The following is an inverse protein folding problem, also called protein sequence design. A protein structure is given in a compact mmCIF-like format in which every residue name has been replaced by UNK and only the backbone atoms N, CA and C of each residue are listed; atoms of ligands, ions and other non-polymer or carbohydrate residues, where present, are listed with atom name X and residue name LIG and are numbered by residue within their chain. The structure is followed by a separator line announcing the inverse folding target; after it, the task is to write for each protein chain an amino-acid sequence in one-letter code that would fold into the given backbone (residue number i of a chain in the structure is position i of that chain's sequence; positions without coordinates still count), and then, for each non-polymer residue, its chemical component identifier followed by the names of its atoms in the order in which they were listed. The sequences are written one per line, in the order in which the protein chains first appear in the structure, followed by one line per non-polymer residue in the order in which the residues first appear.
data_IF_312146979274
#
_entry.id   IF_312146979274
#
_cell.length_a   1.000
_cell.length_b   1.000
_cell.length_c   1.000
_cell.angle_alpha   90.00
_cell.angle_beta   90.00
_cell.angle_gamma   90.00
#
_symmetry.space_group_name_H-M   'P 1'
#
loop_
_entity.id
_entity.type
_entity.pdbx_description
1 polymer ?
#
# COMPACT_ATOMS: atom_id res chain seq x y z
N UNK A 1 39.80 -47.81 -4.83
CA UNK A 1 39.83 -46.33 -4.98
C UNK A 1 38.21 -45.67 -5.66
N UNK A 2 38.30 -46.55 -7.23
CA UNK A 2 36.80 -46.23 -7.65
C UNK A 2 35.70 -46.25 -7.39
N UNK A 3 35.49 -47.37 -6.75
CA UNK A 3 33.97 -47.34 -6.10
C UNK A 3 33.49 -46.71 -4.85
N UNK A 4 34.89 -46.17 -4.19
CA UNK A 4 34.30 -44.87 -3.16
C UNK A 4 33.97 -43.98 -3.61
N UNK A 5 34.38 -43.26 -4.69
CA UNK A 5 34.45 -42.34 -4.89
C UNK A 5 32.92 -42.03 -5.53
N UNK A 6 32.32 -43.26 -6.57
CA UNK A 6 30.81 -43.33 -6.57
C UNK A 6 30.11 -43.20 -5.30
N UNK A 7 30.46 -44.11 -4.17
CA UNK A 7 29.50 -43.54 -3.03
C UNK A 7 29.66 -42.26 -2.71
N UNK A 8 30.47 -41.74 -2.16
CA UNK A 8 30.71 -40.22 -1.93
C UNK A 8 29.68 -39.17 -2.93
N UNK A 9 30.22 -39.72 -4.40
CA UNK A 9 28.87 -38.89 -5.03
C UNK A 9 27.29 -39.15 -5.01
N UNK A 10 26.72 -40.03 -5.10
CA UNK A 10 25.60 -40.54 -4.50
C UNK A 10 25.40 -40.21 -2.77
N UNK A 11 26.13 -40.07 -2.23
CA UNK A 11 25.32 -39.48 -0.95
C UNK A 11 25.32 -37.67 -1.25
N UNK A 12 26.09 -36.96 -1.19
CA UNK A 12 25.92 -35.94 -2.39
C UNK A 12 24.53 -35.03 -2.98
N UNK A 13 24.17 -36.56 -3.51
CA UNK A 13 22.81 -35.96 -4.13
C UNK A 13 21.55 -36.19 -3.56
N UNK A 14 21.64 -36.85 -2.63
CA UNK A 14 20.39 -37.36 -1.65
C UNK A 14 20.13 -36.17 -0.13
N UNK A 15 21.04 -35.05 -0.10
CA UNK A 15 20.91 -34.19 0.51
C UNK A 15 19.96 -32.69 -0.34
N UNK A 16 19.66 -32.86 -1.50
CA UNK A 16 18.92 -32.42 -2.33
C UNK A 16 17.69 -32.43 -2.16
N UNK A 17 17.39 -33.15 -1.22
CA UNK A 17 15.87 -33.04 -1.83
C UNK A 17 14.86 -32.31 -0.85
N UNK A 18 15.02 -31.73 0.41
CA UNK A 18 14.18 -31.33 0.69
C UNK A 18 13.98 -29.37 0.11
N UNK A 19 14.71 -28.78 -0.88
CA UNK A 19 14.36 -28.03 -1.43
C UNK A 19 13.49 -28.22 -2.15
N UNK A 20 13.14 -28.86 -2.45
CA UNK A 20 12.14 -29.26 -3.75
C UNK A 20 10.55 -29.16 -3.30
N UNK A 21 10.50 -29.67 -2.26
CA UNK A 21 8.90 -29.79 -1.75
C UNK A 21 8.38 -28.96 -1.83
N UNK A 22 8.80 -27.83 -0.38
CA UNK A 22 8.18 -26.76 -0.65
C UNK A 22 9.26 -25.49 -0.92
N UNK A 23 8.25 -24.22 -1.58
CA UNK A 23 8.95 -23.24 -1.51
C UNK A 23 8.61 -22.09 -1.04
N UNK A 24 9.19 -20.93 -0.48
CA UNK A 24 9.10 -19.55 0.28
C UNK A 24 9.65 -18.93 -0.22
N UNK A 25 9.13 -17.84 -0.86
CA UNK A 25 9.35 -16.34 -1.64
C UNK A 25 8.93 -15.38 -0.92
N UNK A 26 9.44 -14.11 -1.04
CA UNK A 26 9.16 -12.90 -0.53
C UNK A 26 9.07 -12.02 -1.67
N UNK A 27 8.22 -11.88 -1.91
CA UNK A 27 7.91 -10.49 -2.68
C UNK A 27 7.19 -9.00 -1.99
N UNK A 28 7.55 -7.99 -2.80
CA UNK A 28 7.36 -6.77 -2.18
C UNK A 28 7.11 -5.98 -3.47
N UNK A 29 6.16 -5.04 -3.33
CA UNK A 29 6.00 -3.98 -4.26
C UNK A 29 6.74 -3.04 -4.65
N UNK A 30 7.48 -2.67 -3.51
CA UNK A 30 8.68 -1.68 -4.04
C UNK A 30 9.89 -1.89 -2.84
N UNK A 31 11.10 -1.93 -3.42
CA UNK A 31 12.18 -2.14 -2.87
C UNK A 31 12.89 -0.46 -1.82
N UNK A 32 12.04 0.30 -2.34
CA UNK A 32 12.74 2.00 -1.04
C UNK A 32 11.56 1.83 -0.46
N UNK A 33 11.60 2.28 1.13
CA UNK A 33 10.75 3.20 1.65
C UNK A 33 11.41 4.14 2.86
N UNK A 34 10.39 4.91 2.82
CA UNK A 34 11.26 6.34 3.57
C UNK A 34 11.11 5.52 5.39
N UNK A 35 11.96 6.39 6.62
CA UNK A 35 11.91 6.17 7.53
C UNK A 35 10.16 6.20 8.38
N UNK A 36 10.09 4.60 8.94
CA UNK A 36 8.83 4.54 9.89
C UNK A 36 7.68 4.43 8.56
N UNK A 37 7.90 4.33 7.40
CA UNK A 37 6.90 3.84 6.10
C UNK A 37 6.82 2.20 6.42
N UNK A 38 5.14 2.10 5.92
CA UNK A 38 4.64 0.55 5.90
C UNK A 38 5.81 -0.13 5.21
N UNK A 39 6.00 -1.29 5.55
CA UNK A 39 6.92 -1.91 4.79
C UNK A 39 5.87 -3.32 4.65
N UNK A 40 5.32 -3.83 3.47
CA UNK A 40 4.36 -4.73 3.24
C UNK A 40 5.20 -6.16 2.14
N UNK A 41 5.35 -6.93 2.98
CA UNK A 41 5.46 -7.79 2.42
C UNK A 41 4.17 -9.04 1.95
N UNK A 42 4.68 -9.68 0.60
CA UNK A 42 3.89 -10.81 0.68
C UNK A 42 4.71 -12.01 0.09
N UNK A 43 4.33 -13.12 1.09
CA UNK A 43 5.49 -14.44 1.43
C UNK A 43 4.67 -15.50 0.60
N UNK A 44 4.92 -15.95 -0.59
CA UNK A 44 4.59 -17.01 -1.40
C UNK A 44 5.22 -18.35 -1.10
N UNK A 45 3.91 -19.14 -0.60
CA UNK A 45 4.28 -20.36 -0.20
C UNK A 45 4.14 -20.99 -1.27
N UNK A 46 4.66 -22.25 -2.05
CA UNK A 46 4.47 -23.23 -3.03
C UNK A 46 4.30 -24.69 -2.51
N UNK A 47 3.12 -25.68 -2.60
CA UNK A 47 3.26 -26.37 -1.97
C UNK A 47 3.70 -27.68 -3.20
N UNK A 48 4.39 -28.30 -3.51
CA UNK A 48 5.10 -29.69 -4.61
C UNK A 48 5.42 -30.97 -3.92
N UNK A 49 5.06 -31.14 -2.77
CA UNK A 49 5.32 -32.43 -1.89
C UNK A 49 5.18 -33.58 -2.38
N UNK A 50 3.35 -33.46 -3.15
CA UNK A 50 2.39 -34.49 -3.43
C UNK A 50 1.67 -34.97 -1.91
N UNK A 51 1.45 -34.05 -1.12
CA UNK A 51 0.38 -34.35 -0.08
C UNK A 51 0.00 -33.04 0.20
N UNK A 52 -1.06 -32.57 1.52
CA UNK A 52 -1.61 -31.65 1.86
C UNK A 52 -0.84 -31.11 2.65
N UNK A 53 -0.64 -29.89 3.08
CA UNK A 53 -0.05 -28.72 4.07
C UNK A 53 -0.77 -28.74 5.09
N UNK A 54 -1.10 -28.66 6.23
CA UNK A 54 -1.89 -27.74 7.50
C UNK A 54 -1.31 -26.72 7.97
N UNK A 55 -1.32 -25.36 7.79
CA UNK A 55 -0.44 -24.42 7.89
C UNK A 55 -1.29 -23.33 8.95
N UNK A 56 -0.57 -22.42 9.67
CA UNK A 56 -1.75 -21.58 10.42
C UNK A 56 -2.36 -21.83 11.94
N UNK A 57 -2.45 -23.52 12.17
CA UNK A 57 -2.82 -23.89 13.36
C UNK A 57 -1.96 -23.15 14.67
N UNK A 58 -0.64 -23.02 14.59
CA UNK A 58 0.30 -22.29 15.84
C UNK A 58 0.97 -20.81 14.93
N UNK A 59 0.67 -20.22 16.13
CA UNK A 59 0.89 -18.52 15.66
C UNK A 59 2.39 -18.20 14.97
N UNK A 60 3.74 -19.42 14.95
CA UNK A 60 4.89 -19.33 15.19
C UNK A 60 4.97 -19.93 13.51
N UNK A 61 3.86 -20.57 13.03
CA UNK A 61 4.57 -21.35 11.96
C UNK A 61 5.01 -20.52 10.27
N UNK A 62 4.79 -19.26 10.50
CA UNK A 62 5.56 -18.21 9.61
C UNK A 62 5.95 -17.28 10.82
N UNK A 63 7.40 -17.28 11.00
CA UNK A 63 8.19 -16.48 11.22
C UNK A 63 9.16 -15.65 10.28
N UNK A 64 9.66 -14.03 10.87
CA UNK A 64 10.33 -13.39 9.84
C UNK A 64 11.71 -12.71 10.86
N UNK A 65 12.45 -12.63 9.89
CA UNK A 65 14.13 -11.97 10.73
C UNK A 65 14.59 -11.03 9.61
N UNK A 66 14.36 -9.85 10.20
CA UNK A 66 15.49 -8.68 9.75
C UNK A 66 16.25 -8.13 10.05
N UNK A 67 17.44 -8.08 9.18
CA UNK A 67 18.68 -7.99 9.17
C UNK A 67 19.21 -6.57 8.20
N UNK A 68 19.60 -5.34 9.05
CA UNK A 68 20.66 -4.55 8.30
C UNK A 68 22.05 -5.30 7.47
N UNK A 69 22.27 -5.00 6.56
CA UNK A 69 23.55 -5.14 6.04
C UNK A 69 24.88 -4.67 6.30
N UNK A 70 24.45 -3.01 7.18
CA UNK A 70 24.77 -1.85 7.01
C UNK A 70 25.47 -2.19 8.49
N UNK A 71 25.36 -3.14 9.26
CA UNK A 71 25.96 -4.00 10.71
C UNK A 71 25.79 -3.53 11.94
N UNK A 72 24.48 -2.35 11.46
CA UNK A 72 23.54 -2.40 12.56
C UNK A 72 22.66 -2.81 13.14
N UNK A 73 22.23 -3.31 14.51
CA UNK A 73 20.75 -3.97 15.30
C UNK A 73 20.23 -3.71 14.59
N UNK A 74 18.80 -4.36 14.10
CA UNK A 74 17.52 -4.11 13.82
C UNK A 74 16.84 -5.01 15.01
N UNK A 75 16.19 -4.08 15.98
CA UNK A 75 15.35 -4.37 17.08
C UNK A 75 13.92 -5.01 16.84
N UNK A 76 13.62 -6.30 17.17
CA UNK A 76 12.35 -6.79 16.91
C UNK A 76 11.24 -6.60 17.73
N UNK A 77 10.52 -5.79 18.06
CA UNK A 77 9.38 -5.20 18.78
C UNK A 77 8.39 -6.24 19.57
N UNK A 78 7.78 -6.74 18.70
CA UNK A 78 6.70 -8.23 18.84
C UNK A 78 7.18 -9.28 17.24
N UNK A 79 6.26 -10.40 17.26
CA UNK A 79 5.92 -10.95 16.73
C UNK A 79 4.86 -10.48 15.52
N UNK A 80 5.21 -11.08 14.30
CA UNK A 80 4.53 -10.61 13.09
C UNK A 80 3.19 -11.73 13.12
N UNK A 81 2.08 -10.67 13.39
CA UNK A 81 0.35 -11.49 13.43
C UNK A 81 0.25 -12.26 11.72
N UNK A 82 0.89 -13.22 12.34
CA UNK A 82 0.17 -14.57 11.19
C UNK A 82 -0.75 -15.27 11.53
N UNK A 83 -1.95 -14.99 11.25
CA UNK A 83 -3.28 -15.62 12.06
C UNK A 83 -4.03 -16.20 10.95
N UNK A 84 -4.76 -17.23 11.03
CA UNK A 84 -5.39 -17.68 9.90
C UNK A 84 -4.92 -19.49 9.81
N UNK A 85 -5.95 -20.69 10.04
CA UNK A 85 -5.34 -21.73 9.93
C UNK A 85 -5.82 -22.27 8.30
N UNK A 86 -5.03 -22.72 7.67
CA UNK A 86 -5.50 -23.45 6.19
C UNK A 86 -4.97 -24.50 5.32
N UNK A 87 -5.58 -25.19 5.16
CA UNK A 87 -4.85 -26.22 4.29
C UNK A 87 -4.64 -25.59 2.80
N UNK A 88 -3.20 -26.23 2.13
CA UNK A 88 -2.84 -26.13 1.05
C UNK A 88 -2.63 -27.28 0.38
N UNK A 89 -3.15 -27.55 -0.33
CA UNK A 89 -3.13 -29.12 -0.92
C UNK A 89 -1.78 -28.52 -2.56
N UNK A 90 -1.43 -30.13 -2.76
CA UNK A 90 -0.32 -30.31 -3.72
C UNK A 90 -0.93 -29.46 -4.75
N UNK A 91 0.71 -28.85 -5.41
CA UNK A 91 0.68 -27.91 -6.23
C UNK A 91 -0.12 -26.66 -6.25
N UNK A 92 -0.41 -26.01 -5.19
CA UNK A 92 -0.94 -24.86 -5.04
C UNK A 92 0.29 -24.14 -4.30
N UNK A 93 -0.46 -22.57 -4.47
CA UNK A 93 0.43 -21.31 -4.07
C UNK A 93 -0.85 -20.89 -2.54
N UNK A 94 0.26 -20.63 -1.58
CA UNK A 94 -0.67 -19.52 -0.28
C UNK A 94 -0.05 -18.70 -0.65
N UNK A 95 -0.32 -17.35 -0.37
CA UNK A 95 -0.10 -15.91 -0.37
C UNK A 95 -0.63 -15.41 1.48
N UNK A 96 0.75 -15.19 1.93
CA UNK A 96 0.45 -14.29 2.88
C UNK A 96 0.81 -12.96 2.91
N UNK A 97 0.19 -11.84 2.91
CA UNK A 97 0.76 -10.56 3.16
C UNK A 97 0.54 -9.64 4.76
N UNK A 98 1.76 -9.42 5.10
CA UNK A 98 1.90 -8.73 6.43
C UNK A 98 2.83 -7.44 6.49
N UNK A 99 2.70 -6.59 7.38
CA UNK A 99 3.64 -5.15 7.25
C UNK A 99 4.17 -5.62 8.49
N UNK A 100 5.89 -5.46 8.13
CA UNK A 100 7.17 -5.47 8.74
C UNK A 100 7.32 -4.67 9.65
N UNK A 101 6.65 -3.05 9.47
CA UNK A 101 7.11 -1.82 10.18
C UNK A 101 7.06 -1.69 11.52
N UNK A 102 5.39 -2.12 12.23
CA UNK A 102 5.26 -2.20 13.33
C UNK A 102 6.18 -3.00 14.20
N UNK A 103 6.68 -3.77 13.61
CA UNK A 103 7.28 -5.16 14.36
C UNK A 103 8.66 -5.28 14.06
N UNK A 104 9.37 -4.43 13.40
CA UNK A 104 10.85 -4.38 13.59
C UNK A 104 11.02 -2.91 13.67
N UNK A 105 11.84 -2.38 14.04
CA UNK A 105 12.56 -1.32 14.10
C UNK A 105 13.36 -1.09 12.70
N UNK A 106 12.73 -0.37 11.30
CA UNK A 106 13.14 -0.25 10.49
C UNK A 106 13.11 1.45 9.88
N UNK A 107 13.94 2.42 10.52
CA UNK A 107 13.40 3.63 10.74
C UNK A 107 15.04 4.18 10.12
N UNK A 108 15.92 3.84 10.18
CA UNK A 108 17.61 4.15 9.94
C UNK A 108 17.42 3.53 8.61
N UNK A 109 18.41 5.06 7.98
CA UNK A 109 18.40 4.80 6.67
C UNK A 109 19.68 3.82 6.67
N UNK A 110 19.60 3.15 5.45
CA UNK A 110 20.23 1.89 4.88
C UNK A 110 19.82 0.88 4.25
N UNK A 111 20.89 -0.09 4.42
CA UNK A 111 20.00 -1.73 3.56
C UNK A 111 19.68 -2.57 4.58
N UNK A 112 18.18 -3.68 4.28
CA UNK A 112 17.99 -4.31 5.05
C UNK A 112 17.57 -5.58 4.24
N UNK A 113 17.94 -6.81 4.99
CA UNK A 113 17.38 -7.92 4.56
C UNK A 113 16.28 -8.70 5.08
N UNK A 114 14.92 -9.50 4.55
CA UNK A 114 14.09 -9.59 5.25
C UNK A 114 14.35 -11.56 4.81
N UNK A 115 14.27 -12.48 5.40
CA UNK A 115 13.89 -13.74 5.82
C UNK A 115 12.79 -14.32 6.26
N UNK A 116 12.09 -15.16 5.89
CA UNK A 116 10.59 -15.42 6.13
C UNK A 116 11.04 -17.35 6.47
N UNK A 117 10.43 -17.85 7.54
CA UNK A 117 11.15 -18.89 7.77
C UNK A 117 9.28 -19.62 8.12
N UNK A 118 9.15 -20.66 7.39
CA UNK A 118 8.06 -21.65 7.25
C UNK A 118 8.00 -22.56 8.05
N UNK A 119 7.59 -22.98 9.19
CA UNK A 119 7.75 -24.20 10.10
C UNK A 119 6.44 -25.01 9.54
N UNK A 120 6.64 -26.23 9.01
CA UNK A 120 5.61 -27.37 8.90
C UNK A 120 5.80 -27.93 9.99
N UNK A 121 4.40 -28.10 11.18
CA UNK A 121 4.69 -28.82 12.33
C UNK A 121 4.88 -29.92 12.03
N UNK A 122 3.55 -30.79 11.31
CA UNK A 122 3.54 -32.52 10.48
C UNK A 122 5.09 -32.98 9.92
N UNK A 123 5.97 -32.36 9.81
CA UNK A 123 6.61 -33.14 9.19
C UNK A 123 8.10 -32.38 9.85
N UNK A 124 7.75 -31.75 11.23
CA UNK A 124 8.91 -31.34 12.27
C UNK A 124 10.08 -30.39 11.06
N UNK A 125 9.67 -29.82 10.09
CA UNK A 125 10.69 -29.39 9.36
C UNK A 125 10.34 -27.83 9.19
N UNK A 126 11.65 -26.97 9.03
CA UNK A 126 11.32 -25.68 8.78
C UNK A 126 11.97 -25.03 7.06
N UNK A 127 11.52 -24.26 6.50
CA UNK A 127 12.10 -24.01 5.26
C UNK A 127 11.98 -22.25 5.24
N UNK A 128 13.34 -22.06 4.72
CA UNK A 128 13.71 -20.66 4.86
C UNK A 128 13.46 -20.05 3.14
N UNK A 129 12.86 -18.77 3.00
CA UNK A 129 13.11 -17.92 2.06
C UNK A 129 14.53 -17.39 2.09
N UNK A 130 14.68 -17.63 0.39
CA UNK A 130 15.95 -16.71 -0.01
C UNK A 130 15.89 -15.22 0.16
N UNK A 131 16.72 -14.77 0.84
CA UNK A 131 16.77 -13.54 1.27
C UNK A 131 16.44 -12.33 0.51
N UNK A 132 15.29 -11.48 0.95
CA UNK A 132 14.93 -10.04 -0.22
C UNK A 132 15.48 -9.05 0.57
N UNK A 133 16.13 -8.09 -0.04
CA UNK A 133 16.82 -6.66 0.30
C UNK A 133 16.06 -5.70 0.05
N UNK A 134 16.06 -4.65 0.74
CA UNK A 134 14.92 -3.51 0.34
C UNK A 134 16.23 -2.03 0.90
N UNK A 135 16.17 -1.38 0.60
CA UNK A 135 16.39 0.28 0.98
C UNK A 135 15.41 0.97 2.06
N UNK A 136 16.37 1.68 2.95
CA UNK A 136 15.50 2.78 3.74
C UNK A 136 16.08 3.67 3.35
N UNK A 137 15.82 5.06 2.76
CA UNK A 137 15.90 6.46 2.63
C UNK A 137 15.43 7.20 3.02
N UNK A 138 16.16 8.32 2.89
CA UNK A 138 15.64 9.56 3.69
C UNK A 138 14.95 10.74 2.23
N UNK A 139 13.96 10.73 2.40
CA UNK A 139 13.34 12.17 1.62
C UNK A 139 13.59 13.46 1.81
N UNK A 140 13.20 14.55 0.52
CA UNK A 140 13.63 15.64 0.94
C UNK A 140 12.37 16.80 1.88
N UNK A 141 13.10 16.96 2.80
CA UNK A 141 10.96 17.92 3.25
C UNK A 141 10.66 18.93 2.23
N UNK A 142 9.45 19.28 2.14
CA UNK A 142 9.03 20.25 1.51
C UNK A 142 8.45 21.20 1.87
N UNK A 143 7.61 20.84 2.90
CA UNK A 143 7.00 21.71 3.88
C UNK A 143 6.39 20.89 5.00
N UNK A 144 6.24 21.68 6.51
CA UNK A 144 5.64 21.18 7.34
C UNK A 144 4.97 21.93 8.25
N UNK A 145 3.86 21.30 9.23
CA UNK A 145 3.08 22.91 10.29
C UNK A 145 2.98 21.99 11.40
N UNK A 146 3.29 22.54 12.31
CA UNK A 146 2.36 22.16 13.72
C UNK A 146 0.99 22.78 13.80
N UNK A 147 0.14 21.74 14.36
CA UNK A 147 -0.82 21.63 14.41
C UNK A 147 -1.69 20.83 15.95
N UNK A 148 -2.45 21.45 16.66
CA UNK A 148 -3.18 20.89 18.09
C UNK A 148 -4.13 20.14 17.56
N UNK A 149 -4.14 18.47 18.11
CA UNK A 149 -5.00 18.23 17.75
C UNK A 149 -5.74 18.01 19.16
N UNK A 150 -7.33 17.72 19.31
CA UNK A 150 -8.35 18.32 20.62
C UNK A 150 -7.98 16.73 21.14
N UNK A 151 -7.54 17.13 22.56
CA UNK A 151 -7.86 15.69 23.77
C UNK A 151 -8.97 15.54 24.28
N UNK A 152 -9.03 14.81 25.42
CA UNK A 152 -10.17 14.82 26.29
C UNK A 152 -9.97 15.93 26.92
N UNK A 153 -11.48 16.15 27.49
CA UNK A 153 -12.32 17.61 27.58
C UNK A 153 -11.40 18.01 29.07
N UNK A 154 -10.81 19.40 29.32
CA UNK A 154 -9.96 20.17 29.93
C UNK A 154 -8.34 19.57 30.27
N UNK A 155 -7.85 18.84 28.79
CA UNK A 155 -6.33 18.48 28.79
C UNK A 155 -6.16 19.41 27.44
N UNK A 156 -4.96 20.11 27.72
CA UNK A 156 -4.07 20.88 26.53
C UNK A 156 -4.39 19.83 25.71
N UNK A 157 -3.75 20.24 23.90
CA UNK A 157 -4.16 19.94 22.78
C UNK A 157 -3.18 18.39 22.83
N UNK A 158 -3.18 17.81 21.93
CA UNK A 158 -1.69 17.06 21.58
C UNK A 158 -1.21 17.75 20.41
N UNK A 159 0.06 18.44 20.68
CA UNK A 159 0.73 18.94 19.44
C UNK A 159 1.24 17.78 18.43
N UNK A 160 0.93 18.09 17.40
CA UNK A 160 1.63 16.61 16.15
C UNK A 160 2.34 17.74 14.75
N UNK A 161 2.98 17.53 14.08
CA UNK A 161 3.24 18.06 13.08
C UNK A 161 3.14 17.30 11.68
N UNK A 162 2.41 17.95 10.65
CA UNK A 162 2.37 17.45 9.04
C UNK A 162 3.46 17.91 8.39
N UNK A 163 4.66 16.76 7.41
CA UNK A 163 5.43 17.08 6.83
C UNK A 163 5.09 16.66 5.44
N UNK A 164 5.56 17.47 4.88
CA UNK A 164 5.51 16.43 3.23
C UNK A 164 6.81 16.57 2.38
N UNK A 165 7.30 15.60 1.98
CA UNK A 165 8.73 14.92 1.65
C UNK A 165 8.58 14.11 0.48
N UNK A 166 9.38 14.74 -0.21
CA UNK A 166 9.50 13.89 -1.89
C UNK A 166 10.87 12.55 -1.61
N UNK A 167 10.26 11.69 -2.48
CA UNK A 167 11.26 10.59 -2.62
C UNK A 167 11.33 10.03 -4.29
N UNK A 168 12.61 9.27 -4.69
CA UNK A 168 13.04 9.14 -5.71
C UNK A 168 12.40 7.54 -5.39
N UNK A 169 11.42 6.90 -6.63
CA UNK A 169 11.02 5.73 -5.90
C UNK A 169 11.86 4.82 -7.50
N UNK A 170 12.44 3.93 -7.19
CA UNK A 170 12.83 3.54 -8.47
C UNK A 170 14.08 4.14 -9.68
N UNK A 171 14.62 5.66 -8.35
CA UNK A 171 15.01 6.56 -9.06
C UNK A 171 14.17 6.71 -10.76
N UNK A 172 13.02 6.46 -10.78
CA UNK A 172 12.10 6.89 -12.40
C UNK A 172 10.85 7.97 -11.72
N UNK A 173 10.40 7.36 -10.50
CA UNK A 173 9.05 8.00 -9.98
C UNK A 173 9.09 9.05 -9.33
N UNK A 174 9.35 10.53 -8.51
CA UNK A 174 8.90 11.49 -7.67
C UNK A 174 7.98 10.63 -7.06
N UNK A 175 7.90 10.42 -5.95
CA UNK A 175 6.77 10.76 -5.22
C UNK A 175 6.49 10.98 -4.23
N UNK A 176 5.23 11.81 -3.64
CA UNK A 176 4.78 12.47 -2.65
C UNK A 176 4.50 11.96 -1.53
N UNK A 177 5.18 12.22 -0.31
CA UNK A 177 4.31 11.64 1.24
C UNK A 177 4.28 12.46 2.42
N UNK A 178 3.16 12.25 2.80
CA UNK A 178 3.15 12.49 4.17
C UNK A 178 3.69 11.91 5.65
N UNK A 179 3.90 12.58 6.27
CA UNK A 179 5.31 12.16 7.57
C UNK A 179 4.03 12.70 8.76
N UNK A 180 3.05 12.17 9.56
CA UNK A 180 2.78 12.87 11.03
C UNK A 180 3.88 12.56 12.17
N UNK A 181 4.12 13.11 13.17
CA UNK A 181 5.11 13.25 13.98
C UNK A 181 4.66 14.67 15.70
N UNK A 182 5.03 13.79 16.48
CA UNK A 182 5.51 14.48 17.28
C UNK A 182 6.12 15.91 17.14
N UNK A 183 6.06 17.19 17.79
CA UNK A 183 6.63 18.27 17.73
C UNK A 183 8.12 18.87 17.27
N UNK A 184 8.54 17.68 18.02
CA UNK A 184 10.19 17.16 17.78
C UNK A 184 10.68 15.81 16.83
N UNK A 185 9.84 15.60 16.29
CA UNK A 185 10.01 14.89 14.72
C UNK A 185 10.83 13.01 15.75
N UNK A 186 10.26 13.37 16.80
CA UNK A 186 11.34 11.80 18.00
C UNK A 186 10.40 10.99 17.81
N UNK A 187 8.75 11.14 17.53
CA UNK A 187 7.59 10.24 17.41
C UNK A 187 6.92 10.41 16.17
N UNK A 188 7.20 9.49 15.04
CA UNK A 188 7.07 8.96 14.24
C UNK A 188 5.11 8.37 14.06
N UNK A 189 3.92 9.47 13.92
CA UNK A 189 2.79 8.52 14.11
C UNK A 189 2.34 7.26 13.18
N UNK A 190 2.96 7.93 11.06
CA UNK A 190 2.25 7.13 10.30
C UNK A 190 3.34 8.19 9.55
N UNK A 191 3.43 7.44 8.27
CA UNK A 191 3.88 8.01 7.19
C UNK A 191 3.20 7.49 5.88
N UNK A 192 2.74 8.12 4.81
CA UNK A 192 1.27 7.58 3.93
C UNK A 192 2.04 8.65 2.49
N UNK A 193 2.01 7.38 1.87
CA UNK A 193 2.18 7.32 0.32
C UNK A 193 1.10 8.24 -0.28
N UNK A 194 0.94 9.82 -1.33
CA UNK A 194 -0.09 10.15 -1.57
C UNK A 194 -0.11 10.00 -2.65
N UNK A 195 1.19 9.95 -3.77
CA UNK A 195 0.99 9.40 -5.30
C UNK A 195 2.45 10.24 -5.95
N UNK A 196 2.37 9.87 -7.06
CA UNK A 196 3.59 10.46 -8.24
C UNK A 196 3.16 12.14 -8.05
N UNK A 197 4.35 12.36 -8.61
CA UNK A 197 4.47 14.06 -8.99
C UNK A 197 5.34 14.32 -9.99
N UNK A 198 5.75 15.64 -10.58
CA UNK A 198 6.49 15.73 -11.44
C UNK A 198 7.56 16.89 -10.69
N UNK A 199 8.75 16.30 -11.43
CA UNK A 199 9.92 17.29 -10.47
C UNK A 199 9.66 18.48 -10.42
N UNK A 200 9.29 19.38 -10.90
CA UNK A 200 8.89 20.64 -11.00
C UNK A 200 7.73 21.02 -10.03
N UNK A 201 6.76 19.99 -9.33
CA UNK A 201 5.48 20.51 -8.70
C UNK A 201 6.32 21.10 -7.74
N UNK A 202 5.17 22.15 -7.04
CA UNK A 202 5.51 22.89 -6.10
C UNK A 202 3.90 22.57 -5.09
N UNK A 203 4.21 21.49 -4.53
CA UNK A 203 2.57 20.86 -3.41
C UNK A 203 2.18 22.16 -2.56
N UNK A 204 1.28 22.60 -2.83
CA UNK A 204 0.16 23.52 -2.05
C UNK A 204 -0.54 22.58 -1.00
N UNK A 205 0.29 23.30 0.08
CA UNK A 205 -0.74 21.92 1.41
C UNK A 205 -0.77 23.28 2.45
N UNK A 206 -2.46 23.02 3.25
CA UNK A 206 -2.73 24.24 3.70
C UNK A 206 -3.52 22.91 4.97
N UNK A 207 -3.33 23.47 6.66
CA UNK A 207 -4.14 22.76 7.46
C UNK A 207 -5.61 23.61 7.95
N UNK A 208 -6.72 23.07 8.02
CA UNK A 208 -8.02 23.33 8.15
C UNK A 208 -8.37 23.92 9.83
N UNK A 209 -9.20 24.58 10.10
CA UNK A 209 -10.00 24.17 11.46
C UNK A 209 -10.01 22.93 12.19
N UNK A 210 -10.47 21.97 11.38
CA UNK A 210 -10.60 20.74 12.16
C UNK A 210 -9.06 19.59 12.42
N UNK A 211 -7.91 20.72 11.80
CA UNK A 211 -6.86 19.92 11.67
C UNK A 211 -6.62 19.10 11.06
N UNK A 212 -7.55 18.85 9.75
CA UNK A 212 -6.92 18.43 8.63
C UNK A 212 -6.30 19.05 7.55
N UNK A 213 -5.19 18.05 6.46
CA UNK A 213 -4.20 18.64 6.16
C UNK A 213 -4.82 18.54 4.70
N UNK A 214 -4.83 19.42 3.93
CA UNK A 214 -5.36 19.42 2.48
C UNK A 214 -3.88 19.66 1.24
N UNK A 215 -3.31 18.94 0.79
CA UNK A 215 -2.69 18.98 -0.33
C UNK A 215 -2.89 18.88 -1.48
N UNK A 216 -2.59 19.74 -2.39
CA UNK A 216 -2.52 19.29 -3.75
C UNK A 216 -1.65 20.08 -4.86
N UNK A 217 -0.98 18.80 -5.50
CA UNK A 217 0.21 18.51 -6.20
C UNK A 217 0.32 18.35 -7.98
N UNK A 218 0.59 18.51 -8.74
CA UNK A 218 0.83 18.11 -10.46
C UNK A 218 1.70 16.65 -10.19
N UNK A 219 0.58 15.97 -10.92
CA UNK A 219 1.05 14.70 -11.24
C UNK A 219 1.14 14.38 -12.37
N UNK A 220 0.82 15.50 -13.34
CA UNK A 220 1.04 15.42 -15.07
C UNK A 220 1.16 16.56 -15.56
N UNK A 221 1.45 16.91 -16.82
CA UNK A 221 1.17 18.27 -17.25
C UNK A 221 0.07 18.89 -17.18
N UNK A 222 -1.27 18.25 -16.98
CA UNK A 222 -2.23 18.95 -16.90
C UNK A 222 -3.10 18.33 -15.96
N UNK A 223 -2.69 17.25 -15.29
CA UNK A 223 -3.03 16.60 -13.89
C UNK A 223 -2.83 17.01 -12.69
N UNK A 224 -3.48 17.33 -11.45
CA UNK A 224 -3.22 17.95 -10.07
C UNK A 224 -4.23 16.74 -9.49
N UNK A 225 -3.52 16.05 -8.60
CA UNK A 225 -4.08 15.46 -7.21
C UNK A 225 -4.29 16.24 -6.08
N UNK A 226 -5.66 16.38 -5.24
CA UNK A 226 -5.92 16.78 -4.12
C UNK A 226 -6.02 15.32 -3.04
N UNK A 227 -5.36 15.30 -1.90
CA UNK A 227 -5.67 14.55 -1.01
C UNK A 227 -6.22 15.32 0.24
N UNK A 228 -7.19 15.07 0.87
CA UNK A 228 -7.68 15.26 2.36
C UNK A 228 -6.84 14.38 3.43
N UNK A 229 -6.02 14.92 4.37
CA UNK A 229 -5.44 13.63 5.66
C UNK A 229 -5.88 14.32 6.29
N UNK A 230 -6.14 13.18 7.17
CA UNK A 230 -6.35 13.44 8.87
C UNK A 230 -5.24 13.65 10.12
N UNK A 231 -5.66 14.03 10.97
CA UNK A 231 -4.46 14.03 12.00
C UNK A 231 -3.56 12.84 12.76
N UNK A 232 -4.41 11.70 12.03
CA UNK A 232 -3.79 10.22 12.25
C UNK A 232 -2.99 10.31 10.64
N UNK A 233 -2.76 10.60 9.64
CA UNK A 233 -2.03 10.11 8.50
C UNK A 233 -2.58 9.71 7.65
N UNK A 234 -4.13 9.55 7.77
CA UNK A 234 -4.97 8.49 7.11
C UNK A 234 -5.63 9.46 5.51
N UNK A 235 -5.08 9.00 4.39
CA UNK A 235 -6.28 9.72 3.11
C UNK A 235 -7.61 9.46 2.90
N UNK A 236 -8.29 10.54 4.03
CA UNK A 236 -10.03 10.41 4.33
C UNK A 236 -10.72 10.85 2.42
N UNK A 237 -9.69 11.43 2.04
CA UNK A 237 -10.30 11.64 0.20
C UNK A 237 -9.07 12.11 -0.39
N UNK A 238 -9.42 11.41 -1.64
CA UNK A 238 -8.69 11.88 -3.03
C UNK A 238 -9.38 12.12 -4.37
N UNK A 239 -9.43 13.07 -4.90
CA UNK A 239 -9.55 13.53 -6.14
C UNK A 239 -8.61 13.92 -7.06
N UNK A 240 -9.56 14.12 -8.81
CA UNK A 240 -8.60 14.19 -9.78
C UNK A 240 -8.72 15.64 -10.22
N UNK A 241 -7.95 16.63 -10.60
CA UNK A 241 -8.01 17.82 -11.03
C UNK A 241 -7.59 17.96 -12.33
N UNK A 242 -7.68 18.80 -13.47
CA UNK A 242 -7.42 19.31 -14.95
C UNK A 242 -7.59 21.00 -14.31
N UNK A 243 -6.45 21.48 -14.98
CA UNK A 243 -6.00 22.86 -15.12
C UNK A 243 -6.69 23.23 -16.17
N UNK A 244 -7.70 22.90 -16.63
CA UNK A 244 -8.60 23.40 -17.85
C UNK A 244 -9.08 24.70 -17.45
N UNK A 245 -8.82 25.69 -18.41
CA UNK A 245 -9.52 27.26 -17.58
C UNK A 245 -8.68 27.73 -16.96
N UNK A 246 -7.96 26.93 -15.68
CA UNK A 246 -7.26 27.23 -14.73
C UNK A 246 -6.55 26.62 -13.84
N UNK A 247 -5.28 27.29 -13.31
CA UNK A 247 -4.45 26.08 -12.08
C UNK A 247 -5.48 25.85 -10.94
N UNK A 248 -5.47 24.77 -10.61
CA UNK A 248 -5.98 24.35 -9.21
C UNK A 248 -5.35 24.46 -8.14
N UNK A 249 -5.78 25.85 -6.90
CA UNK A 249 -4.72 26.04 -5.87
C UNK A 249 -5.65 25.87 -4.99
N UNK A 250 -5.02 25.74 -3.80
CA UNK A 250 -5.66 25.72 -2.11
C UNK A 250 -5.79 26.92 -1.82
N UNK A 251 -7.44 27.45 -1.41
CA UNK A 251 -8.12 28.66 -1.17
C UNK A 251 -8.59 28.67 0.49
N UNK A 252 -8.39 29.85 1.48
CA UNK A 252 -8.58 29.41 2.36
C UNK A 252 -10.13 30.01 2.95
N UNK A 253 -11.24 30.09 3.27
CA UNK A 253 -12.10 30.90 3.80
C UNK A 253 -12.00 31.81 4.87
N UNK A 254 -12.68 32.80 5.32
CA UNK A 254 -13.07 33.60 6.66
C UNK A 254 -13.33 32.14 7.94
N UNK A 255 -13.90 31.13 7.72
CA UNK A 255 -14.04 30.43 8.78
C UNK A 255 -12.52 29.43 8.67
N UNK A 256 -11.59 29.72 8.18
CA UNK A 256 -10.47 28.76 8.31
C UNK A 256 -10.89 27.33 7.52
N UNK A 257 -12.15 27.06 6.28
CA UNK A 257 -12.29 25.69 5.55
C UNK A 257 -11.27 26.23 3.90
N UNK A 258 -11.13 24.76 4.33
CA UNK A 258 -9.93 24.81 2.39
C UNK A 258 -10.39 24.34 1.74
N UNK A 259 -10.64 24.57 0.36
CA UNK A 259 -11.00 24.45 -0.62
C UNK A 259 -10.14 24.49 -1.37
N UNK A 260 -10.51 23.78 -3.04
CA UNK A 260 -9.98 23.71 -4.06
C UNK A 260 -9.89 24.53 -5.23
N UNK A 261 -10.03 25.67 -5.21
CA UNK A 261 -10.22 27.29 -6.60
C UNK A 261 -9.55 26.93 -7.78
N UNK A 262 -10.03 27.11 -8.68
CA UNK A 262 -9.73 26.46 -10.26
C UNK A 262 -9.58 24.88 -10.70
N UNK A 263 -9.34 24.84 -12.15
CA UNK A 263 -9.14 24.13 -12.57
C UNK A 263 -10.83 22.77 -12.82
N UNK A 264 -10.68 22.08 -13.05
CA UNK A 264 -11.91 20.84 -13.66
C UNK A 264 -11.40 19.68 -12.57
N UNK A 265 -12.94 19.25 -11.53
CA UNK A 265 -12.63 17.99 -11.46
C UNK A 265 -13.13 17.22 -11.98
N UNK A 266 -12.22 15.99 -12.21
CA UNK A 266 -12.48 14.47 -12.82
C UNK A 266 -13.57 13.54 -12.29
N UNK A 267 -14.58 13.64 -12.77
CA UNK A 267 -15.65 12.87 -12.07
C UNK A 267 -14.89 11.30 -12.23
N UNK A 268 -15.50 11.04 -11.27
CA UNK A 268 -14.99 9.52 -11.61
C UNK A 268 -16.50 8.38 -12.11
N UNK A 269 -15.98 7.25 -12.71
CA UNK A 269 -17.18 6.81 -13.84
C UNK A 269 -18.53 6.32 -12.84
N UNK A 270 -18.05 6.55 -11.62
CA UNK A 270 -19.53 5.71 -10.43
C UNK A 270 -19.91 7.06 -9.80
N UNK A 271 -19.31 7.79 -10.16
CA UNK A 271 -20.31 9.32 -9.67
C UNK A 271 -20.69 9.95 -11.09
N UNK A 272 -20.48 8.95 -12.53
CA UNK A 272 -21.79 9.76 -13.11
C UNK A 272 -22.88 9.48 -12.85
N UNK A 273 -24.33 10.64 -13.32
CA UNK A 273 -25.53 9.84 -13.51
C UNK A 273 -25.76 9.09 -14.36
N UNK A 274 -26.58 8.12 -13.51
CA UNK A 274 -26.76 6.88 -14.32
C UNK A 274 -27.74 7.83 -15.43
N UNK A 275 -27.51 7.66 -16.79
CA UNK A 275 -28.45 8.15 -17.75
C UNK A 275 -29.62 7.66 -17.77
N UNK A 276 -31.00 7.62 -17.41
CA UNK A 276 -32.08 7.01 -17.45
C UNK A 276 -32.44 6.45 -18.87
N UNK A 277 -31.99 5.87 -19.00
CA UNK A 277 -32.53 4.77 -20.83
C UNK A 277 -33.63 4.99 -20.94
N UNK A 278 -33.69 6.13 -21.74
CA UNK A 278 -35.22 6.52 -22.36
C UNK A 278 -35.78 5.88 -23.13
N UNK A 279 -37.04 4.94 -23.11
CA UNK A 279 -37.21 4.28 -24.02
C UNK A 279 -37.43 4.67 -25.38
N UNK A 280 -36.97 4.21 -26.00
CA UNK A 280 -37.16 4.30 -27.81
C UNK A 280 -38.88 4.47 -27.70
N UNK A 281 -38.38 6.00 -28.51
CA UNK A 281 -39.86 6.27 -29.50
C UNK A 281 -39.87 5.23 -30.34
N UNK A 282 -41.41 4.24 -29.91
CA UNK A 282 -42.12 3.58 -31.25
C UNK A 282 -41.98 4.28 -32.50
N UNK A 283 -41.47 3.48 -33.45
CA UNK A 283 -41.10 4.17 -35.10
C UNK A 283 -42.58 4.73 -35.07
N UNK A 284 -42.91 5.49 -36.10
CA UNK A 284 -43.66 5.90 -36.77
C UNK A 284 -44.48 4.91 -37.24
N UNK A 285 -45.48 4.16 -37.18
CA UNK A 285 -46.14 3.46 -38.15
C UNK A 285 -46.74 2.17 -37.87
N UNK A 286 -48.04 2.31 -37.18
CA UNK A 286 -49.11 1.09 -37.31
C UNK A 286 -49.92 2.19 -37.67
N UNK A 287 -50.45 2.05 -38.72
CA UNK A 287 -51.89 2.38 -39.47
C UNK A 287 -52.99 2.17 -38.85
N UNK A 288 -54.07 2.44 -37.85
CA UNK A 288 -55.17 1.20 -37.41
C UNK A 288 -55.85 0.85 -38.77
N UNK A 289 -56.42 -0.37 -38.24
CA UNK A 289 -56.78 -1.50 -38.32
C UNK A 289 -58.19 -0.84 -39.05
N UNK A 290 -58.52 -0.69 -40.56
CA UNK A 290 -59.99 -0.73 -40.85
C UNK A 290 -60.79 -1.78 -40.32
N UNK A 291 -61.79 -0.82 -39.63
CA UNK A 291 -62.81 -1.90 -39.10
C UNK A 291 -63.84 -1.96 -40.22
N UNK A 292 -64.04 -3.27 -40.78
CA UNK A 292 -65.41 -3.26 -41.80
C UNK A 292 -66.39 -4.07 -41.36
N UNK A 293 -66.99 -3.57 -40.32
CA UNK A 293 -68.80 -4.09 -40.38
C UNK A 293 -69.72 -3.17 -40.50
N UNK A 294 -70.18 -2.85 -41.45
CA UNK A 294 -71.41 -2.47 -41.98
C UNK A 294 -71.70 -1.65 -43.09
N UNK A 295 -72.11 -2.64 -44.07
CA UNK A 295 -73.53 -1.85 -44.74
C UNK A 295 -73.42 -2.95 -46.35
N UNK A 296 -74.61 -3.91 -46.79
CA UNK A 296 -75.29 -3.70 -47.75
C UNK A 296 -76.54 -4.16 -47.25
N UNK A 297 -77.51 -3.78 -48.10
CA UNK A 297 -77.74 -4.93 -49.23
C UNK A 297 -76.98 -4.44 -50.68
#
# INVERSE_FOLDING_TARGET
MKTFLLVLVLAVLTSFRAAAQVSVEITMDQEQFLPSEAVPVAVKITNRSGQQLHLGAAADWLTFSVESTDGFIVIKNAEVPVTGEFDLESSQIGIKRVDLQPYFQIGRHGRYKVIATLRIKDWSASVNSAPKTFDVVNGAKLWSQDFGVPGVTNSPPEVRKFTLEEANYLRLQLRLYVRVSDQSESQVFKVTTLGQMVSFSDPDAKVDRTSQLHVLWQAGAQVFNYALINANGEVVRQEVYNNAGSRPRLVVNEQGEVSVAGGTRRVKPEELPVVPVVPWVKAPGELPAKNTKNMLP
#
